data_IF_737249511204
#
_entry.id   IF_737249511204
#
_cell.length_a   1.000
_cell.length_b   1.000
_cell.length_c   1.000
_cell.angle_alpha   90.00
_cell.angle_beta   90.00
_cell.angle_gamma   90.00
#
_symmetry.space_group_name_H-M   'P 1'
#
loop_
_entity.id
_entity.type
_entity.pdbx_description
1 polymer ?
#
# COMPACT_ATOMS: atom_id res chain seq x y z
N UNK A 1 -42.85 -30.96 -33.65
CA UNK A 1 -43.07 -29.95 -32.70
C UNK A 1 -43.20 -30.29 -30.96
N UNK A 2 -42.27 -31.25 -30.95
CA UNK A 2 -41.72 -31.74 -29.35
C UNK A 2 -40.65 -31.10 -29.06
N UNK A 3 -40.46 -30.90 -27.45
CA UNK A 3 -39.32 -29.96 -26.92
C UNK A 3 -38.84 -28.77 -26.91
N UNK A 4 -39.95 -27.67 -26.99
CA UNK A 4 -39.82 -26.32 -26.08
C UNK A 4 -40.55 -26.43 -24.57
N UNK A 5 -41.46 -27.14 -24.09
CA UNK A 5 -42.07 -27.12 -22.80
C UNK A 5 -41.34 -26.73 -21.57
N UNK A 6 -40.35 -27.77 -21.72
CA UNK A 6 -38.99 -28.28 -20.38
C UNK A 6 -38.36 -26.81 -19.90
N UNK A 7 -37.82 -26.29 -21.37
CA UNK A 7 -37.00 -25.17 -21.38
C UNK A 7 -37.18 -23.73 -20.61
N UNK A 8 -38.83 -23.54 -20.70
CA UNK A 8 -39.16 -22.58 -19.88
C UNK A 8 -39.02 -22.50 -18.95
N UNK A 9 -39.81 -23.98 -17.99
CA UNK A 9 -39.52 -24.15 -16.46
C UNK A 9 -38.29 -24.18 -15.99
N UNK A 10 -37.09 -24.43 -17.14
CA UNK A 10 -35.96 -24.57 -16.35
C UNK A 10 -35.21 -23.11 -16.54
N UNK A 11 -35.59 -22.37 -17.20
CA UNK A 11 -35.53 -20.91 -17.54
C UNK A 11 -36.10 -19.57 -16.32
N UNK A 12 -37.40 -20.63 -16.63
CA UNK A 12 -38.03 -19.62 -15.36
C UNK A 12 -37.72 -19.67 -13.64
N UNK A 13 -37.02 -21.17 -13.36
CA UNK A 13 -36.52 -21.31 -11.85
C UNK A 13 -34.94 -20.59 -11.85
N UNK A 14 -34.54 -20.61 -13.12
CA UNK A 14 -33.07 -19.61 -12.78
C UNK A 14 -33.29 -18.54 -12.42
N UNK A 15 -34.27 -17.98 -13.25
CA UNK A 15 -34.53 -16.82 -12.50
C UNK A 15 -35.17 -16.12 -11.57
N UNK A 16 -35.94 -16.83 -10.90
CA UNK A 16 -36.27 -17.14 -9.46
C UNK A 16 -34.92 -17.46 -8.35
N UNK A 17 -34.79 -18.32 -8.90
CA UNK A 17 -33.02 -18.21 -8.00
C UNK A 17 -32.18 -17.03 -8.09
N UNK A 18 -32.13 -16.20 -9.15
CA UNK A 18 -31.19 -15.14 -9.45
C UNK A 18 -31.83 -14.00 -8.57
N UNK A 19 -33.11 -13.74 -8.97
CA UNK A 19 -33.63 -12.55 -8.03
C UNK A 19 -34.00 -12.84 -6.67
N UNK A 20 -34.04 -14.51 -6.02
CA UNK A 20 -33.93 -14.22 -4.90
C UNK A 20 -32.09 -14.40 -4.02
N UNK A 21 -31.24 -14.28 -4.82
CA UNK A 21 -30.22 -13.67 -4.39
C UNK A 21 -29.67 -12.29 -4.77
N UNK A 22 -30.70 -11.98 -5.49
CA UNK A 22 -30.32 -10.47 -5.76
C UNK A 22 -30.70 -9.71 -4.80
N UNK A 23 -32.06 -10.67 -4.42
CA UNK A 23 -33.31 -9.95 -3.24
C UNK A 23 -32.45 -10.12 -1.92
N UNK A 24 -31.42 -10.91 -1.52
CA UNK A 24 -30.76 -10.82 -0.34
C UNK A 24 -30.17 -9.81 0.32
N UNK A 25 -30.42 -9.10 0.91
CA UNK A 25 -29.50 -7.37 1.18
C UNK A 25 -28.08 -8.38 1.61
N UNK A 26 -27.13 -7.71 0.53
CA UNK A 26 -26.10 -7.84 1.36
C UNK A 26 -25.86 -7.40 2.93
N UNK A 27 -25.56 -8.72 3.54
CA UNK A 27 -25.30 -8.59 4.87
C UNK A 27 -23.71 -8.05 5.17
N UNK A 28 -23.63 -7.06 5.37
CA UNK A 28 -22.78 -6.21 5.51
C UNK A 28 -22.79 -6.71 6.80
N UNK A 29 -21.01 -7.37 7.12
CA UNK A 29 -20.78 -7.87 8.02
C UNK A 29 -20.35 -7.12 9.17
N UNK A 30 -21.47 -6.67 9.85
CA UNK A 30 -20.91 -6.11 11.02
C UNK A 30 -20.01 -6.67 11.68
N UNK A 31 -18.78 -5.84 11.59
CA UNK A 31 -17.52 -5.57 12.35
C UNK A 31 -17.66 -4.81 13.47
N UNK A 32 -18.65 -5.39 14.23
CA UNK A 32 -19.56 -5.11 15.63
C UNK A 32 -18.39 -5.16 16.95
N UNK A 33 -17.04 -5.07 16.62
CA UNK A 33 -15.84 -5.61 17.75
C UNK A 33 -14.63 -4.28 17.28
N UNK A 34 -14.21 -3.90 18.27
CA UNK A 34 -13.24 -3.20 17.95
C UNK A 34 -11.76 -4.02 17.94
N UNK A 35 -11.86 -4.95 17.36
CA UNK A 35 -10.72 -6.18 17.31
C UNK A 35 -9.38 -5.55 17.16
N UNK A 36 -8.14 -5.96 17.36
CA UNK A 36 -6.78 -5.78 17.11
C UNK A 36 -6.41 -6.17 15.74
N UNK A 37 -7.39 -5.91 14.93
CA UNK A 37 -6.90 -5.89 13.50
C UNK A 37 -5.80 -5.18 12.97
N UNK A 38 -6.09 -3.82 13.65
CA UNK A 38 -5.41 -3.11 12.68
C UNK A 38 -3.37 -3.33 13.39
N UNK A 39 -3.88 -3.72 14.87
CA UNK A 39 -2.42 -4.38 15.38
C UNK A 39 -1.64 -5.32 14.18
N UNK A 40 -2.36 -6.20 14.33
CA UNK A 40 -2.08 -7.48 13.72
C UNK A 40 -2.04 -7.41 11.89
N UNK A 41 -2.44 -6.18 11.23
CA UNK A 41 -2.61 -6.11 9.95
C UNK A 41 -1.11 -5.19 9.70
N UNK A 42 -1.02 -4.17 10.79
CA UNK A 42 0.15 -3.21 11.17
C UNK A 42 1.59 -4.55 11.23
N UNK A 43 1.39 -5.38 12.26
CA UNK A 43 2.74 -6.60 12.15
C UNK A 43 3.00 -7.59 11.08
N UNK A 44 2.04 -7.46 10.46
CA UNK A 44 2.01 -8.79 9.46
C UNK A 44 2.64 -7.76 8.32
N UNK A 45 2.54 -6.49 8.29
CA UNK A 45 2.75 -5.53 7.02
C UNK A 45 4.39 -4.96 7.25
N UNK A 46 4.41 -5.11 8.93
CA UNK A 46 5.80 -4.32 9.17
C UNK A 46 7.01 -5.53 8.90
N UNK A 47 6.35 -6.89 9.11
CA UNK A 47 7.14 -8.46 8.85
C UNK A 47 7.61 -8.98 7.16
N UNK A 48 6.08 -7.99 6.68
CA UNK A 48 6.61 -8.59 5.23
C UNK A 48 7.27 -7.48 4.35
N UNK A 49 6.74 -6.23 4.65
CA UNK A 49 7.99 -5.32 4.00
C UNK A 49 9.16 -5.73 3.91
N UNK A 50 10.23 -6.04 4.47
CA UNK A 50 11.41 -6.43 4.58
C UNK A 50 11.53 -7.95 3.80
N UNK A 51 10.74 -8.74 3.58
CA UNK A 51 10.72 -10.02 3.05
C UNK A 51 10.07 -9.94 1.52
N UNK A 52 9.29 -8.91 1.07
CA UNK A 52 8.68 -7.96 0.14
C UNK A 52 10.04 -7.62 -1.12
N UNK A 53 10.42 -7.13 0.05
CA UNK A 53 11.61 -6.13 -0.55
C UNK A 53 12.99 -7.37 -1.25
N UNK A 54 13.56 -8.41 -0.53
CA UNK A 54 14.83 -9.14 -0.24
C UNK A 54 13.83 -9.88 -1.31
N UNK A 55 13.11 -10.69 -1.48
CA UNK A 55 12.56 -11.34 -2.79
C UNK A 55 12.47 -10.12 -3.52
N UNK A 56 12.11 -9.43 -3.92
CA UNK A 56 12.09 -8.44 -4.80
C UNK A 56 13.35 -8.61 -5.59
N UNK A 57 14.59 -7.52 -4.69
CA UNK A 57 15.84 -7.61 -5.20
C UNK A 57 16.69 -9.14 -5.58
N UNK A 58 15.80 -10.47 -4.75
CA UNK A 58 16.98 -11.27 -5.41
C UNK A 58 16.34 -12.29 -6.45
N UNK A 59 15.34 -11.92 -7.05
CA UNK A 59 14.63 -12.47 -8.47
C UNK A 59 15.09 -11.34 -9.56
N UNK A 60 15.45 -10.45 -9.30
CA UNK A 60 15.53 -9.26 -10.42
C UNK A 60 16.91 -8.39 -10.23
N UNK A 61 18.67 -8.96 -11.40
CA UNK A 61 19.47 -8.11 -11.38
C UNK A 61 18.79 -6.61 -11.38
N UNK A 62 17.90 -6.29 -11.97
CA UNK A 62 16.84 -5.54 -12.29
C UNK A 62 16.31 -4.37 -11.11
N UNK A 63 16.98 -3.12 -10.71
CA UNK A 63 15.96 -2.83 -9.59
C UNK A 63 14.65 -1.80 -9.80
N UNK A 64 14.42 -1.78 -11.36
CA UNK A 64 12.92 -1.04 -11.40
C UNK A 64 11.91 -2.45 -10.90
N UNK A 65 12.17 -3.43 -11.37
CA UNK A 65 11.37 -4.71 -11.46
C UNK A 65 11.09 -4.61 -9.42
N UNK A 66 12.05 -4.20 -9.12
CA UNK A 66 11.61 -4.17 -7.75
C UNK A 66 11.16 -3.31 -6.82
N UNK A 67 10.98 -2.06 -7.71
CA UNK A 67 10.10 -0.92 -7.23
C UNK A 67 8.45 -1.72 -8.10
N UNK A 68 8.70 -1.81 -8.83
CA UNK A 68 7.43 -2.32 -9.41
C UNK A 68 6.74 -3.58 -8.34
N UNK A 69 7.74 -4.40 -7.62
CA UNK A 69 7.28 -5.44 -6.75
C UNK A 69 6.56 -4.80 -5.61
N UNK A 70 7.68 -3.53 -4.99
CA UNK A 70 6.80 -3.17 -3.68
C UNK A 70 5.65 -2.34 -4.03
N UNK A 71 5.61 -1.99 -5.34
CA UNK A 71 4.34 -1.04 -5.51
C UNK A 71 3.19 -1.78 -5.15
N UNK A 72 3.24 -3.16 -6.03
CA UNK A 72 2.08 -4.24 -6.18
C UNK A 72 1.76 -4.27 -4.64
N UNK A 73 2.87 -4.94 -3.74
CA UNK A 73 2.81 -4.82 -2.76
C UNK A 73 1.83 -4.04 -1.83
N UNK A 74 1.90 -2.58 -2.39
CA UNK A 74 1.53 -1.21 -1.68
C UNK A 74 0.15 -1.62 -1.77
N UNK A 75 -0.61 -2.12 -3.19
CA UNK A 75 -1.76 -2.38 -4.18
C UNK A 75 -2.36 -3.36 -3.16
N UNK A 76 -1.69 -4.13 -2.67
CA UNK A 76 -2.52 -5.64 -2.24
C UNK A 76 -2.88 -4.97 -0.89
N UNK A 77 -1.94 -4.54 -0.05
CA UNK A 77 -2.20 -3.79 1.42
C UNK A 77 -3.08 -3.12 1.32
N UNK A 78 -3.30 -2.05 0.84
CA UNK A 78 -4.49 -1.07 0.31
C UNK A 78 -5.62 -1.97 -0.09
N UNK A 79 -5.73 -2.72 -1.09
CA UNK A 79 -6.71 -3.72 -0.79
C UNK A 79 -7.57 -4.58 0.43
N UNK A 80 -6.32 -5.42 0.95
CA UNK A 80 -7.06 -6.05 2.19
C UNK A 80 -7.21 -5.09 2.95
N UNK A 81 -6.61 -3.83 3.52
CA UNK A 81 -6.96 -2.93 4.37
C UNK A 81 -8.61 -2.71 4.11
N UNK A 82 -8.56 -2.44 2.92
CA UNK A 82 -10.14 -1.59 2.43
C UNK A 82 -11.16 -2.59 2.86
N UNK A 83 -11.10 -3.94 2.38
CA UNK A 83 -11.98 -5.07 2.77
C UNK A 83 -12.19 -5.16 4.25
N UNK A 84 -11.52 -4.51 4.92
CA UNK A 84 -11.64 -4.53 6.75
C UNK A 84 -11.99 -3.32 7.16
N UNK A 85 -12.54 -2.39 6.19
CA UNK A 85 -12.36 -0.81 6.40
C UNK A 85 -11.70 -0.08 7.45
N UNK A 86 -10.73 -0.17 6.84
CA UNK A 86 -9.28 0.10 7.27
C UNK A 86 -8.83 0.83 5.60
N UNK A 87 -8.89 2.46 6.51
CA UNK A 87 -8.14 3.99 5.43
C UNK A 87 -6.72 3.16 5.60
N UNK A 88 -5.79 2.49 4.61
CA UNK A 88 -4.25 2.65 4.36
C UNK A 88 -3.98 3.54 3.44
N UNK A 89 -2.50 4.34 4.07
CA UNK A 89 -1.83 5.22 3.65
C UNK A 89 -0.80 4.94 3.93
N UNK A 90 0.25 5.43 2.66
CA UNK A 90 1.59 5.22 3.22
C UNK A 90 2.53 6.16 2.18
N UNK A 91 3.43 6.35 2.47
CA UNK A 91 4.87 6.80 2.00
C UNK A 91 6.24 6.14 2.27
N UNK A 92 6.79 5.26 1.48
CA UNK A 92 8.08 4.52 1.85
C UNK A 92 9.00 5.13 0.66
N UNK A 93 10.08 5.22 0.86
CA UNK A 93 11.66 5.70 0.27
C UNK A 93 12.25 4.54 0.28
N UNK A 94 12.50 3.83 -0.92
CA UNK A 94 13.11 2.76 -1.00
C UNK A 94 15.13 3.73 -1.53
N UNK A 95 15.99 3.38 -1.15
CA UNK A 95 17.54 3.69 -1.68
C UNK A 95 18.32 2.36 -1.76
N UNK A 96 19.19 2.46 -2.87
CA UNK A 96 19.94 1.49 -3.27
C UNK A 96 21.16 2.60 -4.09
N UNK A 97 22.35 1.42 -4.36
CA UNK A 97 23.82 2.15 -4.85
C UNK A 97 23.11 1.72 -6.42
N UNK A 98 23.32 2.56 -7.11
CA UNK A 98 23.30 2.49 -9.19
C UNK A 98 24.74 2.71 -9.05
N UNK A 99 25.53 3.20 -8.90
CA UNK A 99 27.05 3.30 -9.04
C UNK A 99 27.80 3.09 -7.77
N UNK A 100 29.34 2.86 -7.94
CA UNK A 100 30.02 2.91 -6.54
C UNK A 100 30.10 4.07 -5.58
N UNK A 101 30.04 5.36 -5.98
CA UNK A 101 29.74 6.31 -5.33
C UNK A 101 28.45 6.86 -5.20
N UNK A 102 27.26 6.28 -6.73
CA UNK A 102 26.25 7.01 -6.85
C UNK A 102 25.25 6.36 -5.60
N UNK A 103 23.67 6.84 -5.04
CA UNK A 103 23.04 6.94 -4.66
C UNK A 103 21.35 7.07 -5.02
N UNK A 104 20.97 5.98 -5.71
CA UNK A 104 19.36 6.38 -6.23
C UNK A 104 18.67 5.99 -5.06
N UNK A 105 17.93 7.02 -5.05
CA UNK A 105 16.47 7.06 -3.94
C UNK A 105 15.17 7.39 -4.52
N UNK A 106 14.35 6.47 -4.25
CA UNK A 106 12.83 6.21 -4.97
C UNK A 106 11.78 6.41 -3.95
N UNK A 107 11.30 7.19 -4.25
CA UNK A 107 9.99 7.60 -3.23
C UNK A 107 8.70 7.04 -3.43
N UNK A 108 7.74 6.36 -3.25
CA UNK A 108 6.32 5.69 -3.54
C UNK A 108 5.39 6.56 -2.55
N UNK A 109 4.52 7.20 -3.33
CA UNK A 109 3.61 8.28 -2.66
C UNK A 109 1.69 7.37 -2.69
N UNK A 110 1.18 6.79 -1.41
CA UNK A 110 0.38 6.25 -1.34
C UNK A 110 -0.55 7.08 -0.15
N UNK A 111 -0.05 8.10 0.11
CA UNK A 111 -0.82 9.00 1.05
C UNK A 111 -2.55 9.62 0.73
N UNK A 112 -2.71 9.32 -0.74
CA UNK A 112 -4.11 9.48 -1.10
C UNK A 112 -4.09 11.70 -1.82
N UNK A 113 -3.14 11.88 -1.26
CA UNK A 113 -2.84 13.02 -2.07
C UNK A 113 -1.53 13.72 -2.41
N UNK A 114 -0.94 14.22 -3.68
CA UNK A 114 0.09 14.73 -4.08
C UNK A 114 0.94 15.38 -2.79
N UNK A 115 2.43 14.94 -2.97
CA UNK A 115 3.18 15.69 -1.66
C UNK A 115 4.43 16.03 -2.79
N UNK A 116 5.04 16.83 -1.72
CA UNK A 116 6.42 17.42 -1.93
C UNK A 116 7.24 16.23 -0.55
N UNK A 117 8.48 15.58 -0.98
CA UNK A 117 9.14 15.28 0.06
C UNK A 117 11.06 15.88 -0.40
N UNK A 118 10.99 16.00 0.74
CA UNK A 118 12.29 17.00 1.13
C UNK A 118 12.91 15.00 1.40
N UNK A 119 14.20 15.32 0.35
CA UNK A 119 15.50 14.47 0.87
C UNK A 119 16.65 15.09 1.31
N UNK A 120 16.66 14.76 2.54
CA UNK A 120 18.42 15.87 2.90
C UNK A 120 19.69 14.61 3.07
N UNK A 121 20.57 14.10 2.12
CA UNK A 121 21.19 13.52 2.35
C UNK A 121 22.63 14.22 2.56
N UNK A 122 23.29 14.39 4.13
CA UNK A 122 23.99 14.92 4.89
C UNK A 122 24.47 16.63 4.26
N UNK A 123 23.27 17.11 4.57
CA UNK A 123 23.30 18.70 4.04
C UNK A 123 22.94 18.66 2.60
N UNK A 124 22.55 17.83 1.69
CA UNK A 124 22.72 17.92 0.53
C UNK A 124 20.88 17.89 0.20
N UNK A 125 20.00 19.03 0.06
CA UNK A 125 18.68 18.94 0.13
C UNK A 125 18.40 19.10 -1.04
N UNK A 126 16.86 18.09 -1.30
CA UNK A 126 16.47 17.60 -2.94
C UNK A 126 14.68 17.55 -2.10
N UNK A 127 13.86 18.27 -3.06
CA UNK A 127 12.68 18.50 -3.27
C UNK A 127 12.22 17.49 -4.22
N UNK A 128 11.70 16.87 -3.93
CA UNK A 128 10.75 15.54 -4.96
C UNK A 128 9.00 15.58 -4.84
N UNK A 129 8.24 16.56 -6.18
CA UNK A 129 7.17 16.12 -6.21
C UNK A 129 7.03 14.99 -6.58
N UNK A 130 6.25 14.12 -6.21
CA UNK A 130 5.46 12.92 -5.88
C UNK A 130 3.83 12.70 -6.19
N UNK A 131 3.11 12.46 -7.38
CA UNK A 131 1.77 12.63 -7.16
C UNK A 131 1.25 11.36 -6.69
N UNK A 132 0.20 11.35 -6.47
CA UNK A 132 -0.45 10.30 -5.76
C UNK A 132 -0.54 8.72 -6.59
N UNK A 133 -0.41 7.86 -6.20
CA UNK A 133 -0.24 6.64 -6.24
C UNK A 133 0.83 6.60 -7.67
N UNK A 134 1.93 7.05 -7.41
CA UNK A 134 2.92 6.52 -8.15
C UNK A 134 4.38 7.16 -7.65
N UNK A 135 5.42 6.85 -8.45
CA UNK A 135 6.63 6.43 -7.66
C UNK A 135 7.71 7.79 -8.18
N UNK A 136 8.92 8.77 -7.88
CA UNK A 136 9.62 9.28 -8.69
C UNK A 136 11.21 8.88 -8.24
N UNK A 137 12.31 9.24 -8.53
CA UNK A 137 13.35 9.02 -8.28
C UNK A 137 14.31 10.04 -8.46
N UNK A 138 15.63 10.21 -7.41
CA UNK A 138 16.48 11.19 -7.67
C UNK A 138 17.81 10.25 -7.50
N UNK A 139 19.00 10.73 -8.37
CA UNK A 139 20.44 9.96 -7.83
C UNK A 139 21.28 10.97 -7.16
N UNK A 140 21.51 10.87 -6.11
CA UNK A 140 22.68 11.71 -5.45
C UNK A 140 24.19 10.90 -5.79
N UNK A 141 25.35 12.23 -5.94
CA UNK A 141 25.99 11.43 -6.33
C UNK A 141 27.37 12.00 -5.47
N UNK A 142 28.64 11.37 -5.45
CA UNK A 142 29.65 11.00 -4.04
C UNK A 142 29.09 10.96 -2.74
N UNK A 143 28.42 10.15 -2.44
CA UNK A 143 27.85 9.42 -1.38
C UNK A 143 28.44 9.22 -0.18
N UNK A 144 28.89 9.40 1.04
CA UNK A 144 29.58 8.31 1.59
C UNK A 144 29.01 7.24 1.99
N UNK A 145 30.29 6.24 2.26
CA UNK A 145 29.42 4.86 2.42
C UNK A 145 28.30 4.63 3.46
N UNK A 146 28.82 5.27 4.79
CA UNK A 146 27.26 5.65 5.57
C UNK A 146 26.89 7.11 5.48
N UNK A 147 25.94 7.01 5.53
CA UNK A 147 25.23 8.29 5.38
C UNK A 147 23.78 8.91 6.55
N UNK A 148 23.74 9.74 7.03
CA UNK A 148 22.45 10.32 7.19
C UNK A 148 21.03 11.01 6.42
N UNK A 149 20.44 9.77 6.38
CA UNK A 149 18.94 11.11 5.05
C UNK A 149 17.78 10.93 6.13
N UNK A 150 17.99 12.65 5.86
CA UNK A 150 16.36 12.89 6.07
C UNK A 150 14.89 13.16 5.25
N UNK A 151 14.15 12.49 5.59
CA UNK A 151 13.18 12.25 5.13
C UNK A 151 12.05 13.67 5.66
N UNK A 152 11.42 14.25 4.96
CA UNK A 152 10.68 15.16 5.26
C UNK A 152 8.96 15.22 4.56
N UNK A 153 8.02 15.47 5.14
CA UNK A 153 7.28 15.99 4.07
C UNK A 153 6.01 16.05 5.11
N UNK A 154 5.32 17.50 4.60
CA UNK A 154 4.26 17.76 5.48
C UNK A 154 4.40 18.35 6.99
N UNK A 155 4.60 17.69 8.14
CA UNK A 155 4.65 17.69 9.31
C UNK A 155 5.35 16.85 9.67
N UNK A 156 6.19 15.70 9.03
CA UNK A 156 6.37 14.47 9.58
C UNK A 156 8.27 14.66 9.08
N UNK A 157 8.83 14.39 10.15
CA UNK A 157 10.65 14.14 9.78
C UNK A 157 10.87 13.21 10.18
N UNK A 158 11.88 12.43 9.24
CA UNK A 158 12.49 11.58 10.36
C UNK A 158 13.48 11.17 9.77
N UNK A 159 14.58 10.85 10.50
CA UNK A 159 16.14 10.78 9.90
C UNK A 159 16.38 9.55 10.49
N UNK A 160 17.04 8.49 9.45
CA UNK A 160 17.46 7.48 9.42
C UNK A 160 18.92 7.63 8.90
N UNK A 161 19.98 6.13 9.43
CA UNK A 161 21.27 6.21 8.83
C UNK A 161 21.17 4.88 7.98
N UNK A 162 21.76 5.56 6.53
CA UNK A 162 21.73 4.44 5.96
C UNK A 162 23.24 3.70 4.93
N UNK A 163 23.23 2.59 4.63
CA UNK A 163 24.71 2.45 4.06
C UNK A 163 24.36 2.38 2.77
N UNK A 164 25.39 2.96 2.15
CA UNK A 164 25.46 3.06 0.85
C UNK A 164 25.01 1.89 -0.22
N UNK A 165 26.23 0.99 -0.03
CA UNK A 165 26.20 -0.47 -0.74
C UNK A 165 25.17 -1.63 -0.05
N UNK A 166 24.02 -1.14 0.65
CA UNK A 166 22.88 -1.52 0.64
C UNK A 166 21.58 -1.32 0.49
N UNK A 167 20.69 -2.31 0.14
CA UNK A 167 19.05 -1.68 -0.61
C UNK A 167 18.39 -1.62 0.82
N UNK A 168 18.14 0.15 1.38
CA UNK A 168 17.86 0.64 2.57
C UNK A 168 15.66 1.23 2.03
N UNK A 169 15.47 0.52 3.34
CA UNK A 169 13.83 1.39 3.02
C UNK A 169 13.22 1.74 4.23
N UNK A 170 12.78 2.74 4.36
CA UNK A 170 11.98 3.56 4.93
C UNK A 170 10.25 3.49 4.52
N UNK A 171 9.74 3.30 5.60
CA UNK A 171 8.58 3.42 4.89
C UNK A 171 7.35 3.98 6.81
N UNK A 172 6.44 4.75 6.27
CA UNK A 172 5.61 5.74 7.27
C UNK A 172 4.18 5.01 6.58
N UNK A 173 3.77 4.15 7.27
CA UNK A 173 2.31 3.52 7.31
C UNK A 173 1.04 3.94 8.38
N UNK A 174 0.18 4.47 7.59
CA UNK A 174 -1.11 5.31 8.65
C UNK A 174 -1.84 4.33 8.53
N UNK A 175 -2.66 3.58 9.10
CA UNK A 175 -3.63 2.90 9.57
C UNK A 175 -5.32 3.69 10.43
N UNK A 176 -6.07 4.19 9.72
CA UNK A 176 -7.33 4.66 10.34
C UNK A 176 -8.45 3.96 9.80
N UNK A 177 -9.05 3.59 11.02
CA UNK A 177 -10.50 2.65 11.02
C UNK A 177 -11.68 4.27 10.48
N UNK A 178 -12.31 4.06 9.22
CA UNK A 178 -13.39 5.14 8.89
C UNK A 178 -14.27 5.16 10.23
N UNK A 179 -14.35 6.02 10.90
CA UNK A 179 -15.71 5.53 11.72
C UNK A 179 -17.08 5.44 10.79
N UNK A 180 -17.81 4.80 10.55
CA UNK A 180 -18.90 4.57 9.92
C UNK A 180 -19.79 3.95 11.46
N UNK A 181 -19.89 4.60 12.79
CA UNK A 181 -20.82 4.19 13.40
C UNK A 181 -22.12 4.00 12.77
N UNK A 182 -22.70 3.29 12.19
CA UNK A 182 -24.07 3.13 12.10
C UNK A 182 -24.55 3.00 13.19
N UNK A 183 -25.08 4.66 14.09
CA UNK A 183 -26.04 3.88 14.66
C UNK A 183 -28.11 3.99 14.66
N UNK A 184 -27.89 2.86 15.04
CA UNK A 184 -29.12 1.98 15.06
C UNK A 184 -29.78 2.61 16.17
N UNK A 185 -30.88 3.14 16.49
CA UNK A 185 -31.86 3.63 17.45
C UNK A 185 -33.04 2.60 16.53
N UNK A 186 -32.74 1.32 17.82
CA UNK A 186 -34.40 0.69 17.66
C UNK A 186 -35.03 1.25 19.18
N UNK A 187 -36.13 1.79 18.36
CA UNK A 187 -37.11 2.06 19.73
C UNK A 187 -38.39 1.19 19.13
N UNK A 188 -38.92 0.38 20.27
CA UNK A 188 -39.71 -0.34 20.24
C UNK A 188 -41.11 0.45 20.23
#
# INVERSE_FOLDING_TARGET
MKYRKGQFFVLGAVLIISLFFMGLPEKDTLITERTDDIAYLFDNIHREYPFALNNALNMSEDTEASIDRLMNFTHFVDKIASERLINYSTLWVIGWNSSPSNFNVTVGNYLRYNTVVLLNLSGTEYYMNVNFNTTNSTEFTSVSDTFDMIISYESEESNVTWVRDKVSLYANIIMQRKDNIIKNELSR
#
